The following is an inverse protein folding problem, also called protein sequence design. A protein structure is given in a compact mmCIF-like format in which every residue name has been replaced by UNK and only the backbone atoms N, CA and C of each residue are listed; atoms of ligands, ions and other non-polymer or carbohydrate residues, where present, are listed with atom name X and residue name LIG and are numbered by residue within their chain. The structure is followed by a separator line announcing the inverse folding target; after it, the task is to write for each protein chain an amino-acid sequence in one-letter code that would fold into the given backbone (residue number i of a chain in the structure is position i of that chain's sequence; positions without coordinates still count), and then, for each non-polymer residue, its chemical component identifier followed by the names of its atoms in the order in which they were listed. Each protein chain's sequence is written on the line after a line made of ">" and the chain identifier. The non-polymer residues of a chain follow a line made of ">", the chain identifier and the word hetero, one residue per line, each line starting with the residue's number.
data_IF_080341089816
#
_entry.id   IF_080341089816
#
_cell.length_a   1.000
_cell.length_b   1.000
_cell.length_c   1.000
_cell.angle_alpha   90.00
_cell.angle_beta   90.00
_cell.angle_gamma   90.00
#
_symmetry.space_group_name_H-M   'P 1'
#
loop_
_entity.id
_entity.type
_entity.pdbx_description
1 polymer ?
#
# COMPACT_ATOMS: atom_id res chain seq x y z
N UNK A 1 -16.45 -13.73 4.23
CA UNK A 1 -16.30 -12.76 4.77
C UNK A 1 -15.84 -13.11 5.74
N UNK A 2 -14.55 -12.74 6.14
CA UNK A 2 -13.63 -12.69 7.87
C UNK A 2 -14.50 -11.97 8.29
N UNK A 3 -15.42 -12.61 9.67
CA UNK A 3 -15.55 -11.17 10.43
C UNK A 3 -14.65 -11.01 11.77
N UNK A 4 -14.14 -10.22 10.74
CA UNK A 4 -12.84 -9.67 11.76
C UNK A 4 -13.10 -8.92 13.06
N UNK A 5 -14.57 -8.41 13.28
CA UNK A 5 -15.27 -7.97 14.41
C UNK A 5 -14.93 -8.63 15.68
N UNK A 6 -14.93 -10.09 15.07
CA UNK A 6 -15.23 -11.00 16.43
C UNK A 6 -13.58 -10.99 17.14
N UNK A 7 -12.32 -10.53 16.17
CA UNK A 7 -10.98 -10.62 17.03
C UNK A 7 -10.16 -9.86 18.13
N UNK A 8 -9.85 -10.38 18.94
CA UNK A 8 -9.89 -9.48 20.55
C UNK A 8 -8.51 -8.42 20.39
N UNK A 9 -7.72 -8.34 19.61
CA UNK A 9 -6.73 -7.71 18.78
C UNK A 9 -6.49 -7.08 17.65
N UNK A 10 -5.35 -6.21 17.45
CA UNK A 10 -4.81 -6.13 15.47
C UNK A 10 -4.06 -7.19 15.20
N UNK A 11 -3.00 -7.62 16.22
CA UNK A 11 -2.57 -8.88 15.48
C UNK A 11 -3.00 -10.14 15.64
N UNK A 12 -3.97 -10.52 15.83
CA UNK A 12 -4.73 -11.88 15.39
C UNK A 12 -5.81 -11.36 14.12
N UNK A 13 -5.95 -10.12 13.90
CA UNK A 13 -7.05 -9.41 12.44
C UNK A 13 -6.35 -9.36 11.42
N UNK A 14 -5.27 -8.72 11.37
CA UNK A 14 -4.55 -7.96 10.58
C UNK A 14 -3.77 -8.65 9.77
N UNK A 15 -3.31 -9.97 9.98
CA UNK A 15 -2.88 -10.98 8.86
C UNK A 15 -3.89 -11.36 8.41
N UNK A 16 -5.02 -11.82 8.33
CA UNK A 16 -6.18 -12.21 7.52
C UNK A 16 -6.83 -11.09 6.58
N UNK A 17 -6.92 -9.87 6.98
CA UNK A 17 -6.98 -8.35 6.40
C UNK A 17 -5.87 -8.36 5.29
N UNK A 18 -4.22 -9.00 5.72
CA UNK A 18 -3.11 -9.04 4.40
C UNK A 18 -3.52 -9.64 3.79
N UNK A 19 -4.07 -11.16 4.01
CA UNK A 19 -4.33 -12.10 2.83
C UNK A 19 -5.03 -11.84 2.50
N UNK A 20 -6.68 -11.03 2.58
CA UNK A 20 -7.43 -10.48 1.97
C UNK A 20 -7.06 -9.30 0.78
N UNK A 21 -6.21 -8.59 1.38
CA UNK A 21 -5.61 -7.81 0.57
C UNK A 21 -4.60 -8.13 -0.81
N UNK A 22 -4.08 -9.08 -0.04
CA UNK A 22 -3.09 -9.70 -1.34
C UNK A 22 -3.53 -10.41 -2.25
N UNK A 23 -4.90 -11.14 -1.90
CA UNK A 23 -5.63 -11.67 -2.88
C UNK A 23 -6.64 -11.02 -3.93
N UNK A 24 -6.86 -10.00 -3.21
CA UNK A 24 -7.76 -8.75 -3.90
C UNK A 24 -6.99 -8.01 -5.16
N UNK A 25 -5.87 -7.55 -5.20
CA UNK A 25 -4.82 -6.99 -5.78
C UNK A 25 -4.34 -7.80 -6.66
N UNK A 26 -4.05 -9.76 -6.81
CA UNK A 26 -3.52 -10.47 -7.33
C UNK A 26 -2.39 -10.78 -6.44
N UNK A 27 -1.81 -10.52 -5.83
CA UNK A 27 -0.26 -10.81 -5.24
C UNK A 27 -0.44 -12.11 -4.49
N UNK A 28 1.23 -12.82 -3.90
CA UNK A 28 1.05 -14.32 -3.64
C UNK A 28 0.74 -14.06 -2.03
N UNK A 29 -0.20 -14.83 -1.70
CA UNK A 29 -0.76 -14.71 -0.27
C UNK A 29 0.52 -15.75 0.60
N UNK A 30 0.57 -14.47 1.50
CA UNK A 30 1.61 -15.13 2.53
C UNK A 30 1.42 -13.86 3.01
N UNK A 31 0.94 -14.18 4.73
CA UNK A 31 1.32 -13.07 5.73
C UNK A 31 2.75 -12.47 6.46
N UNK A 32 3.45 -13.68 6.00
CA UNK A 32 4.88 -13.54 6.33
C UNK A 32 5.40 -12.77 5.27
N UNK A 33 5.58 -12.31 4.17
CA UNK A 33 6.01 -11.37 3.69
C UNK A 33 5.76 -9.80 3.66
N UNK A 34 6.64 -8.93 4.14
CA UNK A 34 6.35 -7.84 4.42
C UNK A 34 5.61 -6.89 3.57
N UNK A 35 4.41 -6.15 3.68
CA UNK A 35 3.49 -5.55 2.83
C UNK A 35 3.33 -4.08 3.02
N UNK A 36 4.05 -3.09 2.07
CA UNK A 36 4.37 -1.81 2.12
C UNK A 36 2.75 -1.25 1.10
N UNK A 37 2.07 -0.28 1.67
CA UNK A 37 1.27 0.28 1.13
C UNK A 37 1.20 1.89 0.75
N UNK A 38 0.76 2.56 -0.18
CA UNK A 38 1.07 3.65 -0.18
C UNK A 38 -0.52 4.72 -0.94
N UNK A 39 -0.98 5.15 -0.30
CA UNK A 39 -1.95 5.91 -0.88
C UNK A 39 -2.05 7.29 -1.15
N UNK A 40 -2.39 7.96 -2.10
CA UNK A 40 -1.90 9.38 -2.59
C UNK A 40 -2.04 10.23 -4.16
N UNK A 41 -2.34 11.44 -4.11
CA UNK A 41 -1.65 12.20 -5.43
C UNK A 41 -0.47 11.45 -6.32
N UNK A 42 -0.48 11.38 -7.09
CA UNK A 42 0.87 10.62 -7.82
C UNK A 42 1.12 11.99 -8.50
N UNK A 43 2.09 12.71 -7.35
CA UNK A 43 2.68 14.21 -7.85
C UNK A 43 3.99 14.58 -6.67
N UNK A 44 5.01 15.23 -6.86
CA UNK A 44 6.06 15.33 -6.13
C UNK A 44 5.54 15.99 -4.88
N UNK A 45 4.71 16.74 -4.74
CA UNK A 45 4.24 17.07 -3.29
C UNK A 45 4.29 15.64 -2.73
N UNK A 46 3.72 14.50 -2.79
CA UNK A 46 3.59 13.83 -2.52
C UNK A 46 4.58 12.27 -2.23
N UNK A 47 5.55 13.30 -2.91
CA UNK A 47 6.91 12.47 -3.16
C UNK A 47 6.46 11.01 -3.72
N UNK A 48 5.64 10.80 -5.02
CA UNK A 48 5.54 9.88 -5.83
C UNK A 48 6.78 9.42 -6.41
N UNK A 49 7.28 10.59 -7.01
CA UNK A 49 8.93 10.27 -7.55
C UNK A 49 10.16 9.88 -6.98
N UNK A 50 10.16 10.09 -5.79
CA UNK A 50 10.85 9.04 -4.90
C UNK A 50 10.83 7.95 -4.49
N UNK A 51 9.39 7.53 -4.58
CA UNK A 51 8.66 6.08 -4.38
C UNK A 51 9.25 5.55 -5.65
N UNK A 52 8.67 5.56 -6.88
CA UNK A 52 8.86 5.29 -8.39
C UNK A 52 10.92 4.98 -7.97
N UNK A 53 11.16 5.72 -7.74
CA UNK A 53 12.75 5.52 -7.69
C UNK A 53 13.34 4.65 -6.69
N UNK A 54 12.69 4.22 -5.75
CA UNK A 54 12.86 3.60 -4.53
C UNK A 54 12.72 1.95 -5.04
N UNK A 55 11.65 2.07 -5.95
CA UNK A 55 10.82 0.13 -6.12
C UNK A 55 11.87 -0.35 -6.15
N UNK A 56 12.67 0.26 -7.33
CA UNK A 56 14.23 -1.04 -7.42
C UNK A 56 14.95 -1.70 -6.57
N UNK A 57 14.77 -1.00 -5.29
CA UNK A 57 15.69 -1.22 -3.99
C UNK A 57 14.76 -2.45 -3.53
N UNK A 58 13.37 -1.39 -3.29
CA UNK A 58 12.33 -2.74 -2.69
C UNK A 58 12.40 -3.75 -3.51
N UNK A 59 12.43 -3.76 -4.37
CA UNK A 59 12.08 -5.39 -5.00
C UNK A 59 13.45 -6.52 -5.25
N UNK A 60 14.80 -5.92 -4.61
CA UNK A 60 15.58 -6.75 -4.15
C UNK A 60 15.32 -7.32 -2.92
N UNK A 61 14.27 -7.05 -2.09
CA UNK A 61 13.97 -7.47 -1.00
C UNK A 61 13.21 -8.28 -0.93
N UNK A 62 12.79 -9.25 0.08
CA UNK A 62 11.37 -9.97 -0.03
C UNK A 62 10.42 -9.13 0.82
N UNK A 63 9.92 -8.37 -0.15
CA UNK A 63 8.42 -7.50 -0.05
C UNK A 63 7.30 -7.08 -0.77
N UNK A 64 6.23 -6.85 -0.51
CA UNK A 64 5.17 -6.79 -1.15
C UNK A 64 5.16 -5.20 -1.22
N UNK A 65 4.26 -4.56 -2.31
CA UNK A 65 3.88 -3.07 -2.38
C UNK A 65 2.96 -2.66 -3.04
N UNK A 66 2.22 -2.12 -2.58
CA UNK A 66 0.64 -1.70 -3.31
C UNK A 66 0.72 -0.33 -3.37
N UNK A 67 0.43 0.28 -4.26
CA UNK A 67 0.38 1.76 -4.65
C UNK A 67 -0.66 2.28 -4.81
N UNK A 68 -2.14 2.84 -4.88
CA UNK A 68 -3.50 3.58 -4.83
C UNK A 68 -3.05 4.50 -5.13
N UNK A 69 -3.41 4.94 -6.47
CA UNK A 69 -3.15 6.60 -6.75
C UNK A 69 -3.57 7.26 -7.94
N UNK A 70 -3.83 9.02 -7.94
CA UNK A 70 -3.84 9.36 -9.24
C UNK A 70 -3.39 10.71 -9.23
N UNK A 71 -2.81 11.17 -10.43
CA UNK A 71 -2.26 12.00 -11.02
C UNK A 71 -1.58 12.52 -12.10
N UNK A 72 -0.58 12.84 -12.58
CA UNK A 72 0.02 12.92 -13.64
C UNK A 72 0.25 11.36 -14.34
N UNK A 73 -0.06 11.78 -15.58
CA UNK A 73 0.10 10.73 -16.54
C UNK A 73 1.31 9.99 -16.46
N UNK A 74 2.30 10.80 -16.58
CA UNK A 74 3.74 9.82 -16.57
C UNK A 74 3.96 8.64 -15.53
N UNK A 75 3.45 9.15 -13.84
CA UNK A 75 3.33 8.70 -12.94
C UNK A 75 2.60 7.51 -12.81
N UNK A 76 1.27 7.37 -12.99
CA UNK A 76 -0.01 6.62 -13.40
C UNK A 76 0.71 4.97 -14.11
N UNK A 77 1.14 5.82 -15.24
CA UNK A 77 1.90 4.62 -16.73
C UNK A 77 3.01 3.91 -15.86
N UNK A 78 3.89 4.83 -14.68
CA UNK A 78 5.15 3.90 -14.43
C UNK A 78 4.31 2.93 -13.04
N UNK A 79 3.49 3.62 -12.49
CA UNK A 79 3.36 2.51 -11.39
C UNK A 79 2.16 1.03 -11.84
N UNK A 80 1.68 1.91 -12.82
CA UNK A 80 0.99 0.38 -13.86
C UNK A 80 1.70 -0.57 -13.93
N UNK A 81 3.02 0.00 -14.88
CA UNK A 81 4.10 -0.99 -15.13
C UNK A 81 4.66 -1.85 -14.46
N UNK A 82 4.47 -1.54 -13.10
CA UNK A 82 5.25 -2.19 -11.58
C UNK A 82 4.60 -3.75 -11.78
N UNK A 83 3.33 -3.88 -12.19
CA UNK A 83 2.38 -5.11 -11.93
C UNK A 83 3.35 -6.06 -13.17
N UNK A 84 3.59 -5.67 -14.46
CA UNK A 84 4.49 -6.37 -15.60
C UNK A 84 5.57 -6.91 -15.00
N UNK A 85 6.45 -5.83 -14.26
CA UNK A 85 8.06 -6.10 -14.20
C UNK A 85 8.20 -6.48 -12.63
N UNK A 86 7.23 -6.71 -11.81
CA UNK A 86 7.21 -7.36 -11.07
C UNK A 86 5.93 -8.28 -10.19
N UNK A 87 5.23 -8.98 -11.08
CA UNK A 87 3.92 -9.44 -10.91
C UNK A 87 3.89 -10.48 -9.65
N UNK A 88 5.14 -10.67 -8.79
CA UNK A 88 4.77 -11.49 -7.49
C UNK A 88 4.85 -11.14 -6.41
N UNK A 89 5.42 -9.24 -6.60
CA UNK A 89 5.92 -8.07 -5.54
C UNK A 89 5.35 -6.71 -5.83
N UNK A 90 4.53 -6.25 -6.88
CA UNK A 90 4.03 -4.51 -7.06
C UNK A 90 3.07 -4.91 -7.58
N UNK A 91 2.06 -3.82 -6.89
CA UNK A 91 0.64 -3.20 -7.49
C UNK A 91 0.12 -2.56 -7.90
N UNK A 92 0.32 -1.51 -8.73
CA UNK A 92 0.07 0.10 -9.42
C UNK A 92 -1.27 0.37 -10.01
N UNK A 93 -2.18 0.68 -8.97
CA UNK A 93 -3.62 0.94 -9.09
C UNK A 93 -3.76 2.58 -8.98
N UNK A 94 -3.76 2.92 -10.95
CA UNK A 94 -3.80 4.25 -11.42
C UNK A 94 -5.36 4.62 -11.02
N UNK A 95 -6.27 4.09 -10.05
CA UNK A 95 -7.97 4.89 -9.34
C UNK A 95 -7.72 5.13 -8.41
N UNK A 96 -9.23 6.11 -8.37
CA UNK A 96 -9.80 6.32 -7.15
C UNK A 96 -10.74 4.87 -6.70
N UNK A 97 -10.15 4.89 -5.52
CA UNK A 97 -10.80 3.47 -4.71
C UNK A 97 -10.57 3.40 -3.45
N UNK A 98 -12.45 3.94 -2.54
CA UNK A 98 -12.14 3.86 -1.35
C UNK A 98 -12.21 2.26 -0.60
N UNK A 99 -12.61 1.79 -1.12
CA UNK A 99 -13.05 0.25 -0.45
C UNK A 99 -11.39 0.03 -0.69
N UNK A 100 -10.54 -0.07 -1.58
CA UNK A 100 -9.30 -0.51 -1.68
C UNK A 100 -8.34 0.38 -0.68
N UNK A 101 -8.25 1.62 -0.41
CA UNK A 101 -7.79 2.50 0.21
C UNK A 101 -7.83 1.79 1.64
N UNK A 102 -9.48 1.44 1.67
CA UNK A 102 -9.26 1.06 3.33
C UNK A 102 -8.56 -0.48 3.53
N UNK A 103 -8.94 -0.91 2.61
CA UNK A 103 -8.14 -2.50 2.05
C UNK A 103 -6.53 -2.28 2.40
N UNK A 104 -5.63 -1.62 2.09
CA UNK A 104 -4.51 -1.13 2.53
C UNK A 104 -4.65 -0.39 3.41
N UNK A 105 -5.14 0.38 4.22
CA UNK A 105 -4.73 1.04 5.47
C UNK A 105 -4.66 -0.24 6.56
N UNK A 106 -5.87 -1.34 6.39
CA UNK A 106 -5.97 -2.13 7.23
C UNK A 106 -4.96 -3.71 7.36
N UNK A 107 -4.67 -3.52 5.26
CA UNK A 107 -3.91 -5.10 5.48
C UNK A 107 -2.48 -4.30 5.38
N UNK A 108 -1.91 -3.59 4.89
CA UNK A 108 -0.56 -3.41 4.93
C UNK A 108 0.09 -3.16 6.36
N UNK A 109 1.42 -3.55 6.39
CA UNK A 109 2.36 -3.96 7.25
C UNK A 109 2.95 -2.33 8.03
N UNK A 110 2.96 -1.55 6.91
CA UNK A 110 3.74 -0.33 6.36
C UNK A 110 2.79 0.32 5.65
N UNK A 111 2.65 1.75 5.63
CA UNK A 111 2.31 2.95 4.95
C UNK A 111 3.56 3.70 4.65
N UNK A 112 4.04 3.88 3.55
CA UNK A 112 4.91 4.88 3.12
C UNK A 112 4.50 6.27 2.98
N UNK A 113 4.90 6.99 3.53
CA UNK A 113 4.18 8.69 3.38
C UNK A 113 5.52 9.20 3.07
N UNK A 114 6.04 9.93 1.71
CA UNK A 114 7.29 10.19 1.30
C UNK A 114 7.26 11.49 1.07
N UNK A 115 5.82 11.90 1.77
CA UNK A 115 5.49 13.50 0.92
C UNK A 115 6.53 14.31 1.30
N UNK A 116 6.73 15.64 0.31
CA UNK A 116 7.73 16.83 0.99
C UNK A 116 7.01 17.53 1.54
N UNK A 117 5.87 17.70 1.70
CA UNK A 117 5.48 18.48 2.94
C UNK A 117 3.47 17.83 2.94
N UNK A 118 3.25 17.71 4.04
CA UNK A 118 1.84 17.28 4.57
C UNK A 118 0.81 18.32 5.72
N UNK A 119 0.08 19.27 5.19
CA UNK A 119 -0.31 20.01 5.98
C UNK A 119 -1.98 19.68 7.07
N UNK A 120 -1.88 18.21 7.28
CA UNK A 120 -3.08 17.76 7.94
C UNK A 120 -2.30 16.28 8.44
N UNK A 121 -2.05 15.65 7.85
CA UNK A 121 -1.46 13.99 7.42
C UNK A 121 -2.36 13.04 8.66
N UNK A 122 -3.81 13.52 7.54
CA UNK A 122 -4.54 12.27 7.81
C UNK A 122 -4.24 10.87 7.33
N UNK A 123 -3.10 10.46 6.59
CA UNK A 123 -3.14 9.43 6.04
C UNK A 123 -2.19 8.27 6.93
N UNK A 124 -1.06 9.68 8.02
CA UNK A 124 -0.70 8.61 9.65
C UNK A 124 -1.71 8.23 10.19
N UNK A 125 -2.45 9.08 10.23
CA UNK A 125 -3.64 8.75 11.67
C UNK A 125 -4.47 7.88 11.36
N UNK A 126 -4.81 7.74 10.51
CA UNK A 126 -5.78 6.50 9.75
C UNK A 126 -4.80 5.20 10.02
N UNK A 127 -3.45 5.41 9.34
CA UNK A 127 -2.48 4.30 9.51
C UNK A 127 -2.28 3.72 10.87
N UNK A 128 -2.09 4.53 12.12
CA UNK A 128 -1.65 4.11 13.42
C UNK A 128 -3.05 3.42 13.81
N UNK A 129 -4.36 4.36 13.64
CA UNK A 129 -5.65 3.54 14.51
C UNK A 129 -5.53 2.34 13.75
N UNK A 130 -5.42 1.98 12.40
CA UNK A 130 -5.37 0.73 12.12
C UNK A 130 -4.06 -0.46 12.40
N UNK A 131 -3.39 0.36 13.08
CA UNK A 131 -2.20 -0.93 13.85
C UNK A 131 -1.21 -1.22 12.76
N UNK A 132 -1.01 -0.37 11.76
CA UNK A 132 -0.38 0.08 10.44
C UNK A 132 0.99 1.06 10.64
N UNK A 133 2.24 0.90 10.76
CA UNK A 133 3.11 1.41 11.08
C UNK A 133 3.41 2.79 10.10
N UNK A 134 3.52 3.86 10.22
CA UNK A 134 4.09 4.78 9.30
C UNK A 134 5.01 5.04 9.03
N UNK A 135 5.75 5.13 7.40
CA UNK A 135 7.01 5.32 7.83
C UNK A 135 7.18 6.66 6.68
#
# INVERSE_FOLDING_TARGET
>A
IIDVKLMPNVMDAKPLLKEVLQAEVGLPVDRNIPLIGFIGRLEEQKGSDILVAAIQKFMGENVQIVILGTGKKTMEKQIEQLEITYPDKARGVAKFNVPLAHMIIAGADYMLIPSRFEPCGLIQLHAMRYGTVPI
#
